data_IF_586669277164
#
_entry.id   IF_586669277164
#
_cell.length_a   1.000
_cell.length_b   1.000
_cell.length_c   1.000
_cell.angle_alpha   90.00
_cell.angle_beta   90.00
_cell.angle_gamma   90.00
#
_symmetry.space_group_name_H-M   'P 1'
#
loop_
_entity.id
_entity.type
_entity.pdbx_description
1 polymer ?
#
# COMPACT_ATOMS: atom_id res chain seq x y z
N UNK A 1 -13.75 25.37 -2.62
CA UNK A 1 -13.96 25.59 -4.09
C UNK A 1 -13.89 24.80 -5.10
N UNK A 2 -14.43 24.78 -6.39
CA UNK A 2 -14.41 24.15 -7.30
C UNK A 2 -13.24 24.14 -8.31
N UNK A 3 -12.39 23.13 -8.52
CA UNK A 3 -11.47 23.20 -9.70
C UNK A 3 -11.95 23.23 -11.05
N UNK A 4 -11.89 24.22 -12.13
CA UNK A 4 -12.44 24.06 -13.03
C UNK A 4 -11.11 24.20 -14.12
N UNK A 5 -11.49 22.76 -14.75
CA UNK A 5 -10.46 22.25 -15.58
C UNK A 5 -10.88 22.40 -17.14
N UNK A 6 -10.48 23.43 -18.11
CA UNK A 6 -10.77 23.82 -19.25
C UNK A 6 -9.85 23.11 -20.58
N UNK A 7 -9.64 22.04 -19.81
CA UNK A 7 -8.88 21.44 -20.67
C UNK A 7 -9.02 19.69 -22.06
N UNK A 8 -9.61 19.40 -22.72
CA UNK A 8 -10.51 18.64 -23.20
C UNK A 8 -9.67 16.91 -23.19
N UNK A 9 -8.52 16.81 -23.14
CA UNK A 9 -8.05 15.60 -23.26
C UNK A 9 -7.84 15.25 -21.94
N UNK A 10 -8.11 16.11 -20.43
CA UNK A 10 -8.75 15.86 -18.79
C UNK A 10 -9.66 15.34 -19.09
N UNK A 11 -10.84 16.03 -19.54
CA UNK A 11 -12.02 15.63 -19.32
C UNK A 11 -11.71 14.35 -20.37
N UNK A 12 -11.79 14.06 -21.18
CA UNK A 12 -11.98 12.72 -21.88
C UNK A 12 -11.54 11.65 -21.10
N UNK A 13 -10.22 11.97 -20.66
CA UNK A 13 -9.31 10.69 -19.85
C UNK A 13 -10.06 10.52 -18.19
N UNK A 14 -11.11 11.68 -17.56
CA UNK A 14 -11.67 11.23 -16.47
C UNK A 14 -13.10 10.70 -16.99
N UNK A 15 -13.35 10.68 -18.10
CA UNK A 15 -14.71 10.37 -18.62
C UNK A 15 -14.25 8.80 -19.12
N UNK A 16 -12.95 8.16 -19.23
CA UNK A 16 -12.93 7.06 -19.38
C UNK A 16 -12.68 6.58 -18.29
N UNK A 17 -11.85 6.93 -17.33
CA UNK A 17 -11.60 6.08 -16.04
C UNK A 17 -13.39 5.77 -15.36
N UNK A 18 -14.24 6.90 -15.51
CA UNK A 18 -15.48 6.69 -14.95
C UNK A 18 -16.26 6.14 -15.39
N UNK A 19 -15.97 6.17 -16.58
CA UNK A 19 -16.98 4.60 -17.45
C UNK A 19 -16.40 3.33 -16.79
N UNK A 20 -15.01 3.20 -16.93
CA UNK A 20 -14.57 1.81 -16.72
C UNK A 20 -14.62 1.46 -14.89
N UNK A 21 -14.46 2.61 -14.24
CA UNK A 21 -15.04 2.26 -13.08
C UNK A 21 -16.33 2.21 -12.14
N UNK A 22 -17.06 2.93 -13.06
CA UNK A 22 -18.82 3.05 -12.53
C UNK A 22 -18.68 4.22 -11.58
N UNK A 23 -17.39 5.12 -11.61
CA UNK A 23 -17.72 6.58 -10.72
C UNK A 23 -18.04 7.12 -11.68
N UNK A 24 -18.05 8.55 -10.82
CA UNK A 24 -18.22 9.38 -11.34
C UNK A 24 -16.94 10.80 -11.98
N UNK A 25 -16.86 11.45 -12.98
CA UNK A 25 -16.00 12.03 -13.30
C UNK A 25 -15.06 12.89 -12.68
N UNK A 26 -15.48 13.29 -11.65
CA UNK A 26 -14.96 13.86 -10.13
C UNK A 26 -14.39 12.83 -9.46
N UNK A 27 -15.05 11.76 -9.61
CA UNK A 27 -14.52 10.45 -8.63
C UNK A 27 -13.15 10.11 -9.16
N UNK A 28 -13.14 9.69 -10.42
CA UNK A 28 -12.29 9.42 -10.87
C UNK A 28 -11.02 10.81 -11.05
N UNK A 29 -11.08 11.73 -10.85
CA UNK A 29 -10.23 12.76 -11.09
C UNK A 29 -9.81 12.84 -9.26
N UNK A 30 -10.51 12.60 -8.51
CA UNK A 30 -10.41 13.07 -7.09
C UNK A 30 -9.28 11.47 -6.80
N UNK A 31 -9.93 9.94 -7.44
CA UNK A 31 -8.95 9.15 -6.83
C UNK A 31 -7.11 9.35 -7.54
N UNK A 32 -7.21 9.80 -8.77
CA UNK A 32 -5.88 9.67 -9.48
C UNK A 32 -5.14 11.15 -8.86
N UNK A 33 -5.59 11.87 -8.19
CA UNK A 33 -4.69 12.84 -7.52
C UNK A 33 -4.32 12.46 -5.90
N UNK A 34 -5.21 11.73 -5.17
CA UNK A 34 -4.02 10.76 -3.91
C UNK A 34 -3.43 9.61 -4.99
N UNK A 35 -3.81 9.00 -5.69
CA UNK A 35 -2.67 8.52 -5.87
C UNK A 35 -1.24 8.71 -6.31
N UNK A 36 -1.47 9.75 -7.19
CA UNK A 36 -0.06 10.73 -7.44
C UNK A 36 0.14 11.43 -6.47
N UNK A 37 -0.68 11.88 -5.07
CA UNK A 37 -0.14 12.28 -4.12
C UNK A 37 0.90 11.12 -2.75
N UNK A 38 0.08 10.16 -3.50
CA UNK A 38 1.16 8.91 -2.37
C UNK A 38 2.34 8.76 -3.30
N UNK A 39 1.98 8.33 -4.26
CA UNK A 39 3.44 7.90 -5.23
C UNK A 39 4.67 9.37 -4.79
N UNK A 40 4.13 10.90 -4.50
CA UNK A 40 5.18 11.74 -4.56
C UNK A 40 5.29 11.73 -2.79
N UNK A 41 4.81 11.25 -1.83
CA UNK A 41 4.97 11.18 -0.54
C UNK A 41 6.20 10.01 -0.33
N UNK A 42 5.89 8.91 -0.99
CA UNK A 42 6.46 7.52 -1.27
C UNK A 42 8.06 8.34 -1.95
N UNK A 43 8.27 9.01 -3.06
CA UNK A 43 9.25 9.54 -3.09
C UNK A 43 10.32 10.43 -2.62
N UNK A 44 9.34 11.80 -1.72
CA UNK A 44 9.95 12.64 -0.98
C UNK A 44 10.12 12.40 0.34
N UNK A 45 10.57 10.83 0.66
CA UNK A 45 11.59 10.80 1.50
C UNK A 45 12.54 10.07 1.73
N UNK A 46 13.13 10.06 0.12
CA UNK A 46 14.65 9.88 -0.15
C UNK A 46 15.29 8.33 0.32
N UNK A 47 14.25 7.94 0.65
CA UNK A 47 14.73 6.51 1.28
C UNK A 47 14.37 5.43 -0.04
N UNK A 48 15.16 3.92 -0.03
CA UNK A 48 15.04 3.52 -0.88
C UNK A 48 13.65 2.75 -0.83
N UNK A 49 12.97 1.88 -1.27
CA UNK A 49 12.09 1.26 -1.01
C UNK A 49 12.03 0.09 0.24
N UNK A 50 13.36 -0.37 0.42
CA UNK A 50 13.49 -1.25 1.67
C UNK A 50 13.92 -0.26 2.33
N UNK A 51 14.40 0.96 2.78
CA UNK A 51 14.41 1.76 4.12
C UNK A 51 12.92 2.21 4.49
N UNK A 52 12.09 2.57 3.61
CA UNK A 52 10.36 2.38 3.86
C UNK A 52 10.19 1.44 4.84
N UNK A 53 10.17 -0.08 4.21
CA UNK A 53 9.72 -1.32 4.81
C UNK A 53 10.03 -1.18 6.29
N UNK A 54 11.74 -1.32 6.19
CA UNK A 54 12.31 -0.97 7.42
C UNK A 54 11.99 0.02 8.70
N UNK A 55 11.55 1.33 8.78
CA UNK A 55 11.44 2.47 8.83
C UNK A 55 9.59 2.03 9.59
N UNK A 56 8.65 1.76 8.20
CA UNK A 56 7.85 0.84 8.96
C UNK A 56 7.88 -0.37 9.64
N UNK A 57 8.68 -1.14 9.82
CA UNK A 57 8.34 -2.30 11.14
C UNK A 57 8.84 -1.47 11.93
N UNK A 58 10.32 -0.60 12.19
CA UNK A 58 10.65 -0.79 13.01
C UNK A 58 10.03 0.58 14.28
N UNK A 59 9.14 1.57 13.44
CA UNK A 59 8.49 2.72 14.23
C UNK A 59 7.13 1.83 14.39
N UNK A 60 6.01 1.22 14.02
CA UNK A 60 5.03 0.89 14.12
C UNK A 60 4.25 -0.67 14.56
N UNK A 61 5.54 -1.64 13.86
CA UNK A 61 5.70 -3.08 14.08
C UNK A 61 6.13 -3.29 15.24
N UNK A 62 7.72 -3.56 15.29
CA UNK A 62 8.18 -4.13 15.76
C UNK A 62 7.83 -3.37 17.61
N UNK A 63 7.37 -2.69 18.06
CA UNK A 63 7.45 -2.00 19.34
C UNK A 63 5.54 -2.66 20.18
N UNK A 64 5.06 -3.02 19.09
CA UNK A 64 3.89 -4.58 19.34
C UNK A 64 4.02 -5.29 19.31
N UNK A 65 5.28 -6.35 18.87
CA UNK A 65 6.10 -7.73 19.59
C UNK A 65 5.98 -8.08 20.55
N UNK A 66 5.40 -8.79 20.84
CA UNK A 66 5.89 -9.62 22.09
C UNK A 66 7.37 -9.78 22.48
N UNK A 67 7.71 -9.47 23.59
CA UNK A 67 9.08 -9.77 24.13
C UNK A 67 9.64 -10.93 23.82
N UNK A 68 10.72 -11.22 23.56
CA UNK A 68 11.22 -12.50 23.12
C UNK A 68 11.03 -12.78 21.47
N UNK A 69 10.02 -12.17 20.73
CA UNK A 69 10.14 -12.97 19.58
C UNK A 69 10.87 -12.40 18.48
N UNK A 70 11.16 -10.86 18.63
CA UNK A 70 11.91 -10.06 18.07
C UNK A 70 13.81 -10.12 18.46
N UNK A 71 14.29 -11.52 16.91
CA UNK A 71 15.31 -11.74 16.89
C UNK A 71 15.44 -13.05 17.33
N UNK A 72 14.39 -13.59 17.00
CA UNK A 72 14.36 -15.33 17.42
C UNK A 72 13.79 -15.70 15.86
N UNK A 73 14.69 -16.54 15.22
CA UNK A 73 13.92 -17.59 14.24
C UNK A 73 13.19 -18.59 14.58
N UNK A 74 12.10 -18.70 13.53
CA UNK A 74 11.47 -19.79 13.80
C UNK A 74 12.12 -21.18 13.64
N UNK A 75 11.86 -22.08 14.16
CA UNK A 75 12.47 -23.26 13.72
C UNK A 75 11.41 -23.85 12.21
N UNK A 76 11.94 -25.11 11.74
CA UNK A 76 11.43 -25.41 10.42
C UNK A 76 9.71 -26.18 11.02
N UNK A 77 9.67 -26.64 11.86
CA UNK A 77 8.58 -27.42 12.00
C UNK A 77 7.75 -26.35 12.79
N UNK A 78 7.92 -25.40 13.67
CA UNK A 78 7.05 -24.21 13.66
C UNK A 78 6.68 -23.54 12.40
N UNK A 79 7.57 -23.31 11.58
CA UNK A 79 7.17 -22.67 9.63
C UNK A 79 6.05 -23.35 9.30
N UNK A 80 6.26 -24.80 9.55
CA UNK A 80 5.55 -25.76 8.66
C UNK A 80 3.95 -25.99 9.19
N UNK A 81 4.31 -25.46 10.27
CA UNK A 81 2.73 -25.99 10.70
C UNK A 81 2.05 -24.29 10.68
N UNK A 82 2.41 -23.26 10.78
CA UNK A 82 2.22 -22.21 10.32
C UNK A 82 1.77 -22.08 8.81
N UNK A 83 2.25 -22.80 8.20
CA UNK A 83 1.78 -22.94 6.69
C UNK A 83 0.89 -24.73 6.27
N UNK A 84 0.31 -25.19 7.71
CA UNK A 84 -0.41 -26.00 7.61
C UNK A 84 0.48 -27.30 7.28
N UNK A 85 1.63 -27.55 7.05
CA UNK A 85 2.58 -28.77 6.73
C UNK A 85 2.65 -29.46 7.97
N UNK A 86 2.22 -28.56 9.10
CA UNK A 86 2.98 -29.46 10.51
C UNK A 86 2.23 -31.33 10.56
N UNK A 87 2.53 -31.54 11.70
CA UNK A 87 1.92 -33.08 12.19
C UNK A 87 0.41 -33.05 11.80
N UNK A 88 -0.29 -32.80 11.60
CA UNK A 88 -1.76 -32.44 11.14
C UNK A 88 -1.78 -32.44 9.68
N UNK A 89 -1.00 -32.29 8.87
CA UNK A 89 -0.74 -31.65 7.40
C UNK A 89 -1.60 -32.77 6.88
N UNK A 90 -2.52 -32.13 5.93
CA UNK A 90 -3.45 -32.78 5.05
C UNK A 90 -2.94 -34.21 4.18
#
# INVERSE_FOLDING_TARGET
>A
MALNIKDPETERLASEIAALTGESKTGAVRQALNERKQRLLLSRSGMARGDRMVSLLEQRLWPRLPTGVRGSALSKEQEEAILGYGSEGA
#
